data_IF_459986181043
#
_entry.id   IF_459986181043
#
_cell.length_a   1.000
_cell.length_b   1.000
_cell.length_c   1.000
_cell.angle_alpha   90.00
_cell.angle_beta   90.00
_cell.angle_gamma   90.00
#
_symmetry.space_group_name_H-M   'P 1'
#
loop_
_entity.id
_entity.type
_entity.pdbx_description
1 polymer ?
#
# COMPACT_ATOMS: atom_id res chain seq x y z
N UNK A 1 -41.49 62.28 41.96
CA UNK A 1 -41.30 63.65 42.10
C UNK A 1 -40.71 63.62 40.51
N UNK A 2 -41.52 63.68 39.19
CA UNK A 2 -41.38 64.47 38.29
C UNK A 2 -40.58 64.11 37.02
N UNK A 3 -41.03 63.57 35.98
CA UNK A 3 -40.79 63.76 34.59
C UNK A 3 -40.79 65.26 34.21
N UNK A 4 -39.60 65.83 33.19
CA UNK A 4 -40.66 65.12 31.82
C UNK A 4 -39.38 65.34 30.92
N UNK A 5 -39.72 64.21 29.64
CA UNK A 5 -39.51 64.57 28.28
C UNK A 5 -39.62 66.13 28.07
N UNK A 6 -38.69 66.25 26.48
CA UNK A 6 -39.70 66.19 25.19
C UNK A 6 -39.26 65.79 24.27
N UNK A 7 -39.88 65.48 23.10
CA UNK A 7 -39.57 65.14 21.85
C UNK A 7 -39.08 66.19 20.84
N UNK A 8 -38.48 65.97 19.99
CA UNK A 8 -39.02 66.88 18.44
C UNK A 8 -37.69 66.45 17.69
N UNK A 9 -38.09 65.98 16.03
CA UNK A 9 -38.33 66.26 14.83
C UNK A 9 -37.03 65.34 13.76
N UNK A 10 -38.14 64.90 13.45
CA UNK A 10 -38.38 64.02 11.86
C UNK A 10 -37.28 65.68 11.28
N UNK A 11 -36.11 64.54 10.44
CA UNK A 11 -36.41 65.22 8.92
C UNK A 11 -35.43 64.15 8.17
N UNK A 12 -36.03 63.15 7.09
CA UNK A 12 -35.59 62.75 5.59
C UNK A 12 -35.38 64.15 4.94
N UNK A 13 -34.63 63.54 4.05
CA UNK A 13 -34.99 63.64 2.82
C UNK A 13 -33.63 62.80 1.93
N UNK A 14 -34.54 61.91 0.62
CA UNK A 14 -33.72 61.58 -0.48
C UNK A 14 -32.71 61.83 -1.37
N UNK A 15 -32.63 60.49 -1.48
CA UNK A 15 -32.05 60.12 -2.99
C UNK A 15 -30.59 59.65 -3.13
N UNK A 16 -30.37 59.12 -3.37
CA UNK A 16 -29.84 58.43 -4.80
C UNK A 16 -29.79 56.99 -5.23
N UNK A 17 -30.76 56.46 -5.88
CA UNK A 17 -30.87 55.03 -6.77
C UNK A 17 -29.11 55.25 -7.49
N UNK A 18 -28.71 54.55 -7.03
CA UNK A 18 -27.54 53.91 -7.89
C UNK A 18 -27.47 52.52 -8.12
N UNK A 19 -28.38 51.61 -9.17
CA UNK A 19 -28.11 50.09 -9.34
C UNK A 19 -26.45 49.69 -9.43
N UNK A 20 -26.22 48.78 -8.70
CA UNK A 20 -25.50 47.32 -8.73
C UNK A 20 -25.67 46.32 -8.70
N UNK A 21 -25.45 46.08 -10.43
CA UNK A 21 -25.40 45.18 -11.04
C UNK A 21 -24.35 44.02 -9.89
N UNK A 22 -25.36 43.36 -9.51
CA UNK A 22 -24.95 41.74 -8.85
C UNK A 22 -23.69 40.94 -9.71
N UNK A 23 -22.76 41.11 -10.05
CA UNK A 23 -22.20 39.88 -10.66
C UNK A 23 -22.12 39.06 -9.77
N UNK A 24 -22.90 38.14 -10.11
CA UNK A 24 -22.84 36.54 -9.16
C UNK A 24 -22.27 36.11 -10.37
N UNK A 25 -20.62 35.76 -9.86
CA UNK A 25 -19.60 35.11 -9.82
C UNK A 25 -20.10 33.85 -9.09
N UNK A 26 -20.63 32.62 -10.48
CA UNK A 26 -20.48 31.41 -9.68
C UNK A 26 -19.03 30.92 -10.05
N UNK A 27 -18.93 30.51 -9.27
CA UNK A 27 -17.34 29.84 -8.84
C UNK A 27 -17.52 28.13 -8.81
N UNK A 28 -18.00 27.54 -10.04
CA UNK A 28 -17.80 26.13 -10.04
C UNK A 28 -16.94 25.65 -9.77
N UNK A 29 -16.40 25.57 -8.24
CA UNK A 29 -15.68 24.32 -7.73
C UNK A 29 -16.01 23.33 -8.28
N UNK A 30 -14.98 23.02 -9.08
CA UNK A 30 -14.94 21.69 -9.70
C UNK A 30 -13.97 20.83 -8.21
N UNK A 31 -14.91 20.11 -7.20
CA UNK A 31 -14.05 19.82 -6.60
C UNK A 31 -13.44 18.56 -6.75
N UNK A 32 -12.65 18.18 -7.19
CA UNK A 32 -12.02 16.81 -7.49
C UNK A 32 -11.87 16.61 -6.39
N UNK A 33 -12.42 15.51 -5.86
CA UNK A 33 -12.04 14.71 -4.69
C UNK A 33 -10.97 13.98 -4.73
N UNK A 34 -10.11 13.64 -4.39
CA UNK A 34 -8.73 12.85 -3.95
C UNK A 34 -8.77 11.78 -4.84
N UNK A 35 -8.57 11.09 -5.82
CA UNK A 35 -8.76 9.90 -6.47
C UNK A 35 -8.00 9.21 -5.56
N UNK A 36 -8.29 8.27 -4.95
CA UNK A 36 -7.92 7.31 -4.05
C UNK A 36 -6.58 7.01 -4.72
N UNK A 37 -5.26 7.35 -4.84
CA UNK A 37 -4.39 6.49 -5.35
C UNK A 37 -3.92 5.28 -5.64
N UNK A 38 -3.90 4.32 -6.38
CA UNK A 38 -4.08 3.15 -6.30
C UNK A 38 -2.54 3.00 -5.98
N UNK A 39 -1.95 1.69 -6.03
CA UNK A 39 -1.01 1.43 -5.29
C UNK A 39 -0.17 1.86 -6.27
N UNK A 40 1.42 2.29 -6.45
CA UNK A 40 2.65 3.04 -7.33
C UNK A 40 2.41 1.53 -8.24
N UNK A 41 2.49 1.83 -9.43
CA UNK A 41 3.15 1.68 -10.39
C UNK A 41 4.20 0.44 -9.87
N UNK A 42 4.99 -0.74 -10.64
CA UNK A 42 6.48 -0.97 -10.22
C UNK A 42 7.30 0.05 -11.05
N UNK A 43 8.40 0.03 -9.89
CA UNK A 43 9.71 0.42 -10.47
C UNK A 43 9.78 0.05 -12.07
N UNK A 44 10.33 0.65 -12.71
CA UNK A 44 10.93 0.55 -14.04
C UNK A 44 11.84 -0.87 -14.37
N UNK A 45 12.82 -0.47 -13.36
CA UNK A 45 13.76 -1.80 -13.29
C UNK A 45 13.34 -2.73 -12.40
N UNK A 46 12.10 -2.94 -12.12
CA UNK A 46 11.49 -4.14 -11.00
C UNK A 46 11.19 -4.93 -11.22
N UNK A 47 12.09 -6.37 -10.39
CA UNK A 47 12.11 -7.57 -11.24
C UNK A 47 10.29 -8.25 -10.98
N UNK A 48 10.31 -9.19 -12.49
CA UNK A 48 8.92 -9.45 -12.73
C UNK A 48 8.52 -10.02 -11.64
N UNK A 49 9.13 -10.97 -10.56
CA UNK A 49 8.31 -11.75 -9.70
C UNK A 49 7.22 -10.53 -8.76
N UNK A 50 7.73 -9.22 -9.06
CA UNK A 50 6.89 -8.06 -8.01
C UNK A 50 5.43 -7.53 -9.03
N UNK A 51 5.28 -7.98 -10.52
CA UNK A 51 4.56 -7.39 -11.13
C UNK A 51 3.72 -8.63 -10.82
N UNK A 52 3.92 -10.10 -11.00
CA UNK A 52 3.25 -11.12 -10.51
C UNK A 52 3.05 -10.96 -8.72
N UNK A 53 3.48 -10.51 -7.77
CA UNK A 53 3.15 -10.38 -6.16
C UNK A 53 1.63 -9.82 -6.45
N UNK A 54 1.66 -8.39 -7.65
CA UNK A 54 0.66 -7.10 -7.26
C UNK A 54 -0.58 -7.83 -8.19
N UNK A 55 -0.39 -8.60 -8.91
CA UNK A 55 -1.83 -9.38 -9.43
C UNK A 55 -2.54 -10.18 -8.80
N UNK A 56 -1.94 -11.05 -7.81
CA UNK A 56 -2.09 -11.73 -6.66
C UNK A 56 -3.05 -10.63 -5.53
N UNK A 57 -3.26 -9.42 -5.52
CA UNK A 57 -3.93 -8.63 -4.97
C UNK A 57 -5.43 -9.08 -4.82
N UNK A 58 -6.32 -8.83 -3.51
CA UNK A 58 -7.74 -9.31 -3.56
C UNK A 58 -7.85 -11.08 -3.12
N UNK A 59 -6.30 -11.79 -3.46
CA UNK A 59 -6.39 -13.42 -2.87
C UNK A 59 -7.28 -13.49 -1.45
N UNK A 60 -8.47 -14.43 -0.88
CA UNK A 60 -8.01 -14.28 0.43
C UNK A 60 -7.11 -14.57 1.37
N UNK A 61 -7.43 -14.42 2.70
CA UNK A 61 -6.34 -14.77 3.26
C UNK A 61 -6.72 -16.31 3.99
N UNK A 62 -6.12 -16.98 4.37
CA UNK A 62 -6.08 -18.06 4.84
C UNK A 62 -4.80 -18.59 6.09
N UNK A 63 -4.88 -19.24 7.03
CA UNK A 63 -3.83 -19.61 7.68
C UNK A 63 -3.75 -20.50 7.32
N UNK A 64 -2.27 -20.61 7.11
CA UNK A 64 -1.33 -22.21 6.52
C UNK A 64 -1.79 -21.99 4.84
N UNK A 65 -2.36 -20.76 4.15
CA UNK A 65 -2.55 -21.34 2.48
C UNK A 65 -1.53 -20.59 1.74
N UNK A 66 -1.08 -21.52 1.05
CA UNK A 66 -0.11 -21.26 -0.10
C UNK A 66 -0.27 -21.57 -1.37
N UNK A 67 -1.39 -20.95 -2.20
CA UNK A 67 -2.03 -20.85 -2.93
C UNK A 67 -3.24 -19.82 -3.44
N UNK A 68 -3.46 -19.32 -4.88
CA UNK A 68 -4.42 -19.00 -5.24
C UNK A 68 -5.75 -19.29 -4.27
N UNK A 69 -5.76 -20.66 -5.01
CA UNK A 69 -7.30 -21.40 -4.66
C UNK A 69 -7.47 -21.35 -3.41
N UNK A 70 -6.39 -21.47 -2.63
CA UNK A 70 -6.84 -21.85 -1.04
C UNK A 70 -7.15 -20.76 0.10
N UNK A 71 -6.02 -19.68 -0.90
CA UNK A 71 -5.88 -18.34 -0.23
C UNK A 71 -4.41 -18.48 0.47
N UNK A 72 -3.95 -17.14 1.29
CA UNK A 72 -2.87 -16.92 1.25
C UNK A 72 -2.71 -17.03 2.96
N UNK A 73 -1.53 -17.16 3.58
CA UNK A 73 -1.06 -16.36 4.81
C UNK A 73 0.35 -15.49 4.63
N UNK A 74 1.03 -15.04 5.00
CA UNK A 74 2.14 -13.93 5.12
C UNK A 74 2.87 -14.26 3.88
N UNK A 75 3.89 -15.80 4.74
CA UNK A 75 5.02 -16.41 4.36
C UNK A 75 4.40 -17.41 3.18
N UNK A 76 3.11 -17.96 3.35
CA UNK A 76 2.61 -18.82 2.09
C UNK A 76 2.61 -17.89 0.22
N UNK A 77 2.05 -17.04 0.77
CA UNK A 77 2.05 -15.76 0.07
C UNK A 77 3.41 -15.81 -0.79
N UNK A 78 4.39 -15.31 0.14
CA UNK A 78 5.79 -14.46 -0.66
C UNK A 78 6.42 -15.91 -1.11
N UNK A 79 6.18 -17.34 -0.40
CA UNK A 79 7.05 -18.66 -0.95
C UNK A 79 6.63 -18.90 -2.08
N UNK A 80 5.36 -18.49 -2.66
CA UNK A 80 4.47 -18.76 -3.54
C UNK A 80 4.56 -17.95 -5.07
N UNK A 81 5.14 -16.71 -4.72
CA UNK A 81 5.74 -16.00 -5.69
C UNK A 81 6.77 -15.84 -6.11
N UNK A 82 8.06 -16.74 -5.00
CA UNK A 82 9.43 -16.82 -5.11
C UNK A 82 9.73 -18.12 -6.28
N UNK A 83 8.82 -18.87 -5.69
CA UNK A 83 8.65 -20.40 -6.18
C UNK A 83 8.60 -20.65 -7.68
N UNK A 84 7.40 -19.62 -8.45
CA UNK A 84 7.08 -19.29 -9.77
C UNK A 84 8.72 -18.79 -10.25
N UNK A 85 9.41 -18.58 -9.55
CA UNK A 85 10.80 -17.65 -10.37
C UNK A 85 11.82 -18.77 -9.79
N UNK A 86 11.53 -20.03 -9.27
CA UNK A 86 12.18 -21.08 -8.99
C UNK A 86 13.21 -20.81 -7.76
N UNK A 87 12.89 -20.03 -7.04
CA UNK A 87 13.68 -19.70 -5.64
C UNK A 87 12.86 -20.29 -4.11
N UNK A 88 12.86 -21.73 -3.67
CA UNK A 88 12.36 -22.31 -2.70
C UNK A 88 12.76 -21.43 -1.51
N UNK A 89 11.54 -21.01 -0.76
CA UNK A 89 12.07 -20.37 0.73
C UNK A 89 11.65 -21.11 2.06
N UNK A 90 12.04 -21.32 3.13
CA UNK A 90 11.26 -21.60 4.25
C UNK A 90 10.06 -21.59 3.99
N UNK A 91 9.61 -22.16 4.80
CA UNK A 91 7.34 -22.22 5.09
C UNK A 91 7.55 -20.76 6.09
N UNK A 92 7.73 -20.70 7.42
CA UNK A 92 7.71 -19.92 7.99
C UNK A 92 8.50 -18.13 7.33
N UNK A 93 7.62 -17.16 8.43
CA UNK A 93 8.51 -15.70 7.96
C UNK A 93 9.61 -15.92 9.04
N UNK A 94 9.62 -16.47 9.97
CA UNK A 94 11.22 -16.01 11.17
C UNK A 94 12.24 -17.12 10.04
N UNK A 95 11.86 -18.53 10.10
CA UNK A 95 13.23 -19.25 9.65
C UNK A 95 13.53 -18.25 7.91
N UNK A 96 12.26 -17.66 7.21
CA UNK A 96 13.30 -16.79 6.05
C UNK A 96 13.83 -15.79 6.33
N UNK A 97 13.78 -14.58 7.49
CA UNK A 97 14.50 -13.58 7.94
C UNK A 97 15.90 -13.97 8.54
N UNK A 98 15.83 -15.61 8.74
CA UNK A 98 16.95 -16.16 9.68
C UNK A 98 18.03 -16.69 7.99
N UNK A 99 17.76 -17.09 7.21
CA UNK A 99 18.61 -17.32 6.67
C UNK A 99 18.53 -16.78 5.56
N UNK A 100 18.11 -15.59 5.35
CA UNK A 100 18.20 -14.69 3.71
C UNK A 100 19.31 -13.59 4.11
N UNK A 101 20.40 -13.19 3.55
CA UNK A 101 21.08 -11.87 3.71
C UNK A 101 20.34 -10.63 4.16
N UNK A 102 20.82 -10.24 4.74
CA UNK A 102 20.56 -9.07 5.15
C UNK A 102 20.81 -7.44 4.36
N UNK A 103 19.84 -6.90 4.14
CA UNK A 103 19.68 -5.22 3.52
C UNK A 103 19.59 -4.14 4.54
N UNK A 104 20.46 -3.36 4.48
CA UNK A 104 20.08 -2.08 5.40
C UNK A 104 18.55 -1.64 4.78
N UNK A 105 17.88 -1.44 6.31
CA UNK A 105 16.74 -1.08 6.29
C UNK A 105 16.38 0.07 5.46
N UNK A 106 17.05 0.74 4.91
CA UNK A 106 16.93 1.94 4.62
C UNK A 106 17.04 2.12 3.13
N UNK A 107 17.74 0.94 2.62
CA UNK A 107 17.63 0.98 1.29
C UNK A 107 17.12 0.07 0.54
N UNK A 108 16.06 -0.48 0.61
CA UNK A 108 15.39 -1.87 -0.02
C UNK A 108 15.10 -1.54 -1.33
N UNK A 109 15.57 -2.63 -1.93
CA UNK A 109 14.69 -2.58 -3.70
C UNK A 109 13.44 -3.36 -4.22
N UNK A 110 12.62 -3.36 -4.91
CA UNK A 110 11.75 -4.28 -5.19
C UNK A 110 12.15 -5.28 -5.55
N UNK A 111 11.19 -6.23 -4.79
CA UNK A 111 11.41 -7.58 -4.40
C UNK A 111 12.48 -8.32 -3.35
N UNK A 112 12.80 -7.19 -2.28
CA UNK A 112 13.46 -7.66 -1.19
C UNK A 112 12.05 -7.82 -0.10
N UNK A 113 12.64 -8.66 0.92
CA UNK A 113 11.43 -9.29 1.69
C UNK A 113 11.53 -8.09 2.56
N UNK A 114 10.62 -8.02 3.82
CA UNK A 114 10.30 -6.82 4.83
C UNK A 114 9.76 -7.63 5.99
N UNK A 115 10.07 -7.33 6.62
CA UNK A 115 10.09 -8.21 8.30
C UNK A 115 9.12 -7.23 9.17
N UNK A 116 8.35 -7.68 9.71
CA UNK A 116 7.35 -7.38 11.21
C UNK A 116 7.01 -7.88 12.18
N UNK A 117 7.36 -7.45 13.60
CA UNK A 117 6.67 -7.80 14.60
C UNK A 117 5.76 -7.35 15.03
N UNK A 118 4.51 -8.39 14.25
CA UNK A 118 2.91 -8.52 14.70
C UNK A 118 2.27 -8.85 15.61
N UNK A 119 2.73 -10.32 15.61
CA UNK A 119 2.27 -11.36 16.62
C UNK A 119 3.12 -11.42 18.20
N UNK A 120 3.49 -10.40 18.81
CA UNK A 120 4.66 -10.51 20.02
C UNK A 120 5.82 -11.47 19.79
N UNK A 121 6.41 -11.57 18.82
CA UNK A 121 7.60 -12.57 18.37
C UNK A 121 8.16 -11.46 16.79
N UNK A 122 9.57 -12.14 16.83
CA UNK A 122 10.18 -11.69 15.90
C UNK A 122 9.91 -12.29 14.80
N UNK A 123 10.03 -11.23 13.50
CA UNK A 123 9.88 -11.78 12.32
C UNK A 123 8.24 -12.33 12.18
N UNK A 124 7.28 -12.12 13.13
CA UNK A 124 6.36 -13.11 12.83
C UNK A 124 5.17 -12.76 11.52
N UNK A 125 5.84 -11.49 10.85
CA UNK A 125 5.60 -11.05 9.35
C UNK A 125 5.98 -10.87 8.27
N UNK A 126 5.85 -10.89 6.85
CA UNK A 126 6.72 -10.91 6.00
C UNK A 126 5.62 -10.25 4.70
N UNK A 127 6.36 -9.38 4.11
CA UNK A 127 5.95 -8.84 2.31
C UNK A 127 7.04 -8.60 1.73
N UNK A 128 6.39 -8.70 0.93
CA UNK A 128 7.55 -8.14 -0.61
C UNK A 128 7.62 -6.70 -1.15
N UNK A 129 8.81 -6.33 -0.73
CA UNK A 129 8.64 -4.93 -0.97
C UNK A 129 8.84 -4.86 -3.02
N UNK A 130 7.73 -3.41 -3.00
CA UNK A 130 7.67 -3.29 -4.19
C UNK A 130 7.73 -1.62 -5.11
N UNK A 131 8.75 -1.14 -4.00
CA UNK A 131 8.74 0.10 -4.53
C UNK A 131 8.32 1.59 -3.37
N UNK A 132 9.18 2.21 -3.44
CA UNK A 132 8.18 3.62 -3.21
C UNK A 132 8.01 3.65 -1.86
N UNK A 133 8.34 2.97 -0.46
CA UNK A 133 8.14 2.77 0.36
C UNK A 133 7.00 1.71 0.13
N UNK A 134 6.61 1.07 -0.42
CA UNK A 134 5.18 0.19 -0.83
C UNK A 134 5.61 -1.74 -0.38
N UNK A 135 4.53 -2.49 -0.11
CA UNK A 135 4.68 -3.55 0.15
C UNK A 135 4.24 -4.82 0.11
N UNK A 136 3.70 -5.81 -1.03
CA UNK A 136 2.40 -6.48 -0.97
C UNK A 136 2.63 -7.23 0.11
N UNK A 137 1.81 -8.10 0.66
CA UNK A 137 1.43 -9.10 1.85
C UNK A 137 0.22 -9.37 2.32
N UNK A 138 0.15 -10.66 2.20
CA UNK A 138 -1.05 -11.43 3.04
C UNK A 138 -1.31 -11.39 4.55
N UNK A 139 -2.43 -10.10 4.95
CA UNK A 139 -1.65 -9.12 6.47
C UNK A 139 -2.46 -10.22 7.68
N UNK A 140 -3.83 -10.55 7.73
CA UNK A 140 -4.29 -11.13 8.48
C UNK A 140 -5.90 -11.86 8.05
N UNK A 141 -6.59 -12.40 8.86
CA UNK A 141 -8.15 -12.66 9.04
C UNK A 141 -8.91 -11.54 8.40
N UNK A 142 -8.72 -10.42 9.84
CA UNK A 142 -9.37 -9.73 9.67
C UNK A 142 -9.01 -8.40 8.63
N UNK A 143 -8.30 -8.15 7.96
CA UNK A 143 -7.98 -7.25 6.36
C UNK A 143 -8.36 -8.43 5.73
N UNK A 144 -8.67 -9.31 5.63
CA UNK A 144 -9.53 -10.28 4.65
C UNK A 144 -8.89 -10.85 2.89
N UNK A 145 -7.50 -10.08 3.07
CA UNK A 145 -7.24 -10.37 1.52
C UNK A 145 -5.55 -10.27 1.33
N UNK A 146 -4.65 -10.24 0.22
CA UNK A 146 -3.77 -10.06 -0.14
C UNK A 146 -3.43 -7.97 -0.73
N UNK A 147 -3.21 -7.50 0.02
CA UNK A 147 -2.86 -5.90 -0.19
C UNK A 147 -1.46 -5.35 -0.51
N UNK A 148 -1.56 -3.92 -0.63
CA UNK A 148 -0.64 -3.22 -0.93
C UNK A 148 -0.56 -2.58 0.59
N UNK A 149 0.74 -1.98 1.41
CA UNK A 149 0.55 -1.22 2.55
C UNK A 149 1.57 -0.35 2.33
N UNK A 150 2.08 0.38 3.09
CA UNK A 150 3.29 1.39 2.84
C UNK A 150 3.81 1.59 4.41
N UNK A 151 5.20 1.22 4.10
CA UNK A 151 6.11 1.30 5.34
C UNK A 151 6.38 2.78 6.07
N UNK A 152 6.40 3.67 5.62
CA UNK A 152 6.02 5.22 6.34
C UNK A 152 4.88 4.99 7.53
N UNK A 153 3.56 4.23 7.14
CA UNK A 153 2.58 3.87 7.73
C UNK A 153 3.23 4.14 9.18
N UNK A 154 2.65 4.32 10.63
CA UNK A 154 2.60 4.43 11.98
C UNK A 154 2.97 3.20 11.81
N UNK A 155 1.93 2.01 11.84
CA UNK A 155 2.01 0.85 12.53
C UNK A 155 3.02 -0.11 11.71
N UNK A 156 2.94 0.55 10.62
CA UNK A 156 3.99 -0.79 9.57
C UNK A 156 5.93 -0.52 10.15
N UNK A 157 5.66 0.64 10.22
CA UNK A 157 6.99 1.42 10.47
C UNK A 157 7.75 0.89 11.91
N UNK A 158 6.28 0.88 13.28
CA UNK A 158 6.69 0.63 14.75
C UNK A 158 7.16 -0.79 14.63
N UNK A 159 7.04 -1.36 13.82
CA UNK A 159 7.16 -2.85 13.58
C UNK A 159 7.85 -3.49 12.68
N UNK A 160 8.70 -2.74 11.99
CA UNK A 160 10.09 -3.06 11.06
C UNK A 160 10.94 -3.68 11.49
N UNK A 161 11.06 -5.14 11.66
CA UNK A 161 12.45 -5.50 11.83
C UNK A 161 13.10 -5.99 11.07
N UNK A 162 13.20 -6.55 10.50
CA UNK A 162 14.43 -6.62 8.88
C UNK A 162 14.30 -6.41 8.03
N UNK A 163 14.89 -6.33 6.63
CA UNK A 163 14.74 -6.65 5.54
C UNK A 163 16.03 -7.87 4.71
N UNK A 164 15.79 -8.56 4.00
CA UNK A 164 16.31 -9.82 3.40
C UNK A 164 15.98 -9.56 1.97
N UNK A 165 17.01 -9.87 1.58
CA UNK A 165 17.32 -10.36 -0.04
C UNK A 165 17.56 -11.47 -0.64
N UNK A 166 16.34 -12.07 -0.79
CA UNK A 166 16.20 -13.51 -1.76
C UNK A 166 17.51 -13.37 -2.39
N UNK A 167 18.21 -14.44 -2.78
CA UNK A 167 19.05 -14.60 -4.11
C UNK A 167 18.17 -14.79 -5.30
N UNK A 168 17.76 -13.29 -6.21
CA UNK A 168 16.90 -13.20 -7.16
C UNK A 168 18.34 -13.20 -8.21
N UNK A 169 18.31 -14.89 -9.57
CA UNK A 169 18.93 -14.83 -10.23
C UNK A 169 18.79 -13.64 -11.11
N UNK A 170 20.26 -13.21 -11.86
CA UNK A 170 19.62 -12.72 -12.70
C UNK A 170 19.11 -13.32 -14.48
N UNK A 171 18.58 -14.92 -14.16
CA UNK A 171 18.31 -15.23 -15.64
C UNK A 171 16.80 -15.09 -15.44
N UNK A 172 16.11 -14.02 -15.44
CA UNK A 172 15.09 -13.78 -15.92
C UNK A 172 14.23 -14.63 -17.40
N UNK A 173 14.40 -15.83 -17.87
CA UNK A 173 14.34 -16.39 -19.15
C UNK A 173 13.70 -17.57 -18.57
N UNK A 174 12.21 -17.64 -18.68
CA UNK A 174 11.65 -19.11 -18.72
C UNK A 174 11.73 -19.48 -19.77
N UNK A 175 12.79 -20.52 -19.78
CA UNK A 175 12.73 -21.45 -20.59
C UNK A 175 10.91 -22.35 -20.80
N UNK A 176 9.94 -22.76 -21.90
CA UNK A 176 9.76 -23.64 -21.53
C UNK A 176 9.99 -24.53 -22.11
N UNK A 177 9.83 -25.35 -21.10
CA UNK A 177 10.07 -27.19 -21.33
C UNK A 177 10.69 -27.38 -22.56
N UNK A 178 11.84 -28.21 -22.06
CA UNK A 178 12.19 -28.95 -23.71
C UNK A 178 11.41 -30.69 -23.25
N UNK A 179 10.62 -30.89 -24.00
CA UNK A 179 9.99 -32.53 -23.92
C UNK A 179 11.12 -32.91 -24.07
N UNK A 180 12.21 -33.38 -23.79
CA UNK A 180 13.26 -34.53 -24.42
C UNK A 180 12.06 -35.59 -24.63
N UNK A 181 11.83 -36.31 -25.90
CA UNK A 181 11.45 -37.13 -26.43
C UNK A 181 12.59 -38.34 -26.18
N UNK A 182 12.32 -39.57 -25.22
CA UNK A 182 13.35 -40.41 -25.67
C UNK A 182 12.73 -41.29 -26.63
N UNK A 183 13.96 -41.81 -27.60
CA UNK A 183 13.93 -42.62 -27.99
C UNK A 183 14.53 -43.92 -27.76
#
# INVERSE_FOLDING_TARGET
MTDPRPEARRRAPHHLAYGLAALLVALAGCSTAPKTAGPPPPEADAPPLVGYALSLRGTPYRYGGDSPRQGFDCSGFVRHVYRRYGIDLPRDSASMARVLPRVPAASPRPGDLVFFNTGGRPDSHVGIYVGQGSFVHAPSRATGSVRVSNLRHRYWHARLSAVRRPPVGASGCCRPGSSTTAE
#
